data_IF_159113723902
#
_entry.id   IF_159113723902
#
_cell.length_a   1.000
_cell.length_b   1.000
_cell.length_c   1.000
_cell.angle_alpha   90.00
_cell.angle_beta   90.00
_cell.angle_gamma   90.00
#
_symmetry.space_group_name_H-M   'P 1'
#
loop_
_entity.id
_entity.type
_entity.pdbx_description
1 polymer ?
#
# COMPACT_ATOMS: atom_id res chain seq x y z
N UNK A 1 23.30 9.78 13.30
CA UNK A 1 23.67 8.57 13.92
C UNK A 1 21.93 8.66 15.01
N UNK A 2 20.59 8.40 15.02
CA UNK A 2 19.61 8.64 16.00
C UNK A 2 19.92 7.21 16.74
N UNK A 3 19.97 7.88 18.24
CA UNK A 3 20.46 6.65 19.06
C UNK A 3 18.83 6.55 19.82
N UNK A 4 19.06 5.13 20.19
CA UNK A 4 18.19 4.43 20.69
C UNK A 4 16.59 5.02 21.75
N UNK A 5 17.22 5.78 22.19
CA UNK A 5 16.05 6.88 23.01
C UNK A 5 15.26 7.56 21.99
N UNK A 6 15.37 8.14 20.88
CA UNK A 6 14.41 8.82 20.37
C UNK A 6 13.41 8.04 19.36
N UNK A 7 13.33 6.33 19.16
CA UNK A 7 12.77 5.54 18.83
C UNK A 7 11.67 5.65 19.45
N UNK A 8 11.86 5.85 21.03
CA UNK A 8 10.93 5.81 21.71
C UNK A 8 9.80 6.97 21.96
N UNK A 9 10.19 8.21 22.16
CA UNK A 9 9.51 9.16 21.81
C UNK A 9 8.45 9.57 21.28
N UNK A 10 7.86 8.80 20.00
CA UNK A 10 7.77 9.06 19.08
C UNK A 10 6.51 7.02 18.82
N UNK A 11 7.15 6.52 19.39
CA UNK A 11 6.71 4.92 19.01
C UNK A 11 5.51 4.76 19.23
N UNK A 12 4.41 5.49 20.40
CA UNK A 12 2.99 5.30 19.86
C UNK A 12 1.90 6.11 18.98
N UNK A 13 2.83 7.11 18.55
CA UNK A 13 2.45 8.11 17.54
C UNK A 13 2.79 7.12 16.43
N UNK A 14 3.81 7.25 15.96
CA UNK A 14 4.23 5.97 15.11
C UNK A 14 3.00 4.44 14.63
N UNK A 15 2.39 3.75 15.80
CA UNK A 15 1.66 3.37 15.58
C UNK A 15 0.57 3.64 15.26
N UNK A 16 0.27 4.54 16.18
CA UNK A 16 -1.66 4.81 15.44
C UNK A 16 -1.29 5.52 14.39
N UNK A 17 -0.45 6.44 13.55
CA UNK A 17 -0.50 6.64 11.75
C UNK A 17 -0.10 5.17 11.61
N UNK A 18 -0.13 4.32 11.13
CA UNK A 18 0.29 3.11 10.47
C UNK A 18 -0.99 2.30 10.61
N UNK A 19 -1.83 2.74 11.45
CA UNK A 19 -3.55 2.02 11.30
C UNK A 19 -4.33 3.18 10.74
N UNK A 20 -4.15 4.38 10.14
CA UNK A 20 -4.39 4.83 9.61
C UNK A 20 -4.33 4.75 7.90
N UNK A 21 -5.74 4.19 7.24
CA UNK A 21 -5.25 4.21 5.89
C UNK A 21 -5.33 5.27 4.83
N UNK A 22 -6.21 6.28 5.08
CA UNK A 22 -5.82 7.60 4.05
C UNK A 22 -4.99 8.26 5.01
N UNK A 23 -3.75 8.21 4.25
CA UNK A 23 -2.47 8.88 4.39
C UNK A 23 -2.26 10.82 4.20
N UNK A 24 -3.67 10.97 3.70
CA UNK A 24 -3.64 12.31 3.74
C UNK A 24 -4.04 12.74 4.95
N UNK A 25 -4.64 11.86 6.13
CA UNK A 25 -5.11 12.25 7.67
C UNK A 25 -4.12 12.38 8.25
N UNK A 26 -2.61 11.89 7.72
CA UNK A 26 -1.61 11.83 8.64
C UNK A 26 -1.26 12.89 9.16
N UNK A 27 -0.71 14.11 8.41
CA UNK A 27 -0.64 15.86 9.07
C UNK A 27 -1.80 16.34 9.78
N UNK A 28 -2.89 16.02 10.20
CA UNK A 28 -3.51 16.19 11.40
C UNK A 28 -2.82 15.66 12.24
N UNK A 29 -2.89 14.69 12.75
CA UNK A 29 -2.20 14.22 13.91
C UNK A 29 -0.38 14.15 14.29
N UNK A 30 0.19 15.16 13.26
CA UNK A 30 1.56 15.81 13.43
C UNK A 30 1.68 17.21 13.94
N UNK A 31 0.58 18.12 13.52
CA UNK A 31 0.53 19.19 13.57
C UNK A 31 1.85 19.95 14.76
N UNK A 32 1.85 19.53 15.63
CA UNK A 32 2.51 19.51 17.04
C UNK A 32 4.17 19.49 16.38
N UNK A 33 4.73 18.29 16.56
CA UNK A 33 5.64 17.81 16.01
C UNK A 33 6.79 18.75 14.79
N UNK A 34 8.07 18.87 15.07
CA UNK A 34 9.02 19.65 14.84
C UNK A 34 9.24 18.39 13.13
N UNK A 35 10.14 19.51 12.16
CA UNK A 35 10.54 19.15 10.68
C UNK A 35 11.12 17.62 10.82
N UNK A 36 12.26 17.26 11.77
CA UNK A 36 12.60 16.48 11.53
C UNK A 36 12.14 15.21 12.35
N UNK A 37 11.06 15.34 13.57
CA UNK A 37 10.50 14.52 13.97
C UNK A 37 9.43 13.64 12.95
N UNK A 38 8.58 14.79 12.15
CA UNK A 38 7.71 14.31 11.02
C UNK A 38 8.16 13.47 10.56
N UNK A 39 9.58 13.70 9.77
CA UNK A 39 10.25 13.10 8.99
C UNK A 39 10.91 11.16 9.19
N UNK A 40 11.35 11.54 10.34
CA UNK A 40 11.58 10.48 11.32
C UNK A 40 10.19 9.61 11.06
N UNK A 41 8.74 10.08 12.51
CA UNK A 41 8.01 9.30 12.09
C UNK A 41 7.14 8.98 11.05
N UNK A 42 7.07 9.45 10.04
CA UNK A 42 6.51 8.98 9.10
C UNK A 42 7.02 8.48 8.12
N UNK A 43 8.13 8.31 7.99
CA UNK A 43 9.31 7.09 7.57
C UNK A 43 8.63 5.70 8.60
N UNK A 44 8.66 5.86 9.84
CA UNK A 44 8.76 4.50 10.79
C UNK A 44 6.93 4.07 10.44
N UNK A 45 6.14 4.82 10.70
CA UNK A 45 4.70 4.53 10.19
C UNK A 45 4.32 4.51 8.94
N UNK A 46 5.09 4.46 8.05
CA UNK A 46 4.85 3.88 6.85
C UNK A 46 5.50 2.94 6.47
N UNK A 47 7.01 1.94 6.98
CA UNK A 47 7.36 1.08 7.12
C UNK A 47 6.11 -0.14 7.86
N UNK A 48 5.57 0.62 8.78
CA UNK A 48 4.37 -0.53 9.66
C UNK A 48 3.13 -0.95 8.77
N UNK A 49 2.57 0.72 8.05
CA UNK A 49 1.40 0.56 7.11
C UNK A 49 1.95 -0.08 5.69
N UNK A 50 2.84 -0.50 5.30
CA UNK A 50 3.16 -1.06 4.41
C UNK A 50 3.21 -2.61 4.83
N UNK A 51 3.89 -2.87 5.76
CA UNK A 51 3.61 -4.02 6.10
C UNK A 51 2.36 -4.86 6.93
N UNK A 52 1.52 -4.18 7.47
CA UNK A 52 0.58 -4.28 7.46
C UNK A 52 -0.63 -4.57 6.39
N UNK A 53 -0.31 -3.76 5.45
CA UNK A 53 -0.96 -3.45 4.01
C UNK A 53 -0.93 -4.40 2.99
N UNK A 54 0.25 -5.08 3.15
CA UNK A 54 0.52 -6.34 2.27
C UNK A 54 0.36 -7.71 3.08
N UNK A 55 0.32 -7.63 4.61
CA UNK A 55 -0.52 -8.93 5.06
C UNK A 55 -1.53 -8.87 5.70
N UNK A 56 -2.80 -7.81 5.32
CA UNK A 56 -3.91 -7.78 4.95
C UNK A 56 -4.36 -8.44 3.62
N UNK A 57 -3.55 -7.97 2.88
CA UNK A 57 -3.76 -8.58 1.17
C UNK A 57 -4.63 -6.85 0.32
N UNK A 58 -4.35 -6.12 0.96
CA UNK A 58 -5.20 -4.75 0.69
C UNK A 58 -4.32 -3.92 -0.28
N UNK A 59 -2.82 -4.17 -0.45
CA UNK A 59 -1.91 -3.34 -0.90
C UNK A 59 -1.81 -3.69 -1.97
N UNK A 60 -2.04 -3.89 -3.05
CA UNK A 60 -1.99 -4.89 -4.57
C UNK A 60 -0.59 -4.03 -5.30
N UNK A 61 0.44 -4.86 -5.29
CA UNK A 61 1.56 -4.68 -5.82
C UNK A 61 1.93 -5.94 -7.09
N UNK A 62 2.81 -5.64 -7.46
CA UNK A 62 3.52 -6.95 -8.46
C UNK A 62 4.16 -7.74 -7.43
N UNK A 63 4.05 -9.24 -7.89
CA UNK A 63 4.36 -10.37 -6.64
C UNK A 63 5.99 -10.01 -6.35
N UNK A 64 7.26 -9.74 -7.42
CA UNK A 64 8.27 -9.35 -7.48
C UNK A 64 8.79 -8.31 -6.39
N UNK A 65 7.83 -7.43 -6.62
CA UNK A 65 8.21 -5.84 -6.13
C UNK A 65 7.69 -5.63 -5.02
N UNK A 66 6.71 -6.94 -4.41
CA UNK A 66 5.96 -7.03 -2.96
C UNK A 66 7.25 -7.93 -2.07
N UNK A 67 8.11 -8.80 -2.88
CA UNK A 67 8.96 -9.58 -2.23
C UNK A 67 10.06 -8.67 -2.17
N UNK A 68 10.69 -7.97 -3.30
CA UNK A 68 11.30 -6.56 -2.84
C UNK A 68 11.36 -5.92 -1.55
N UNK A 69 10.14 -5.34 -1.77
CA UNK A 69 9.57 -4.59 -0.27
C UNK A 69 10.00 -5.00 0.94
N UNK A 70 9.77 -6.48 1.18
CA UNK A 70 9.81 -7.21 2.37
C UNK A 70 11.17 -7.42 2.29
N UNK A 71 11.80 -7.57 1.34
CA UNK A 71 13.96 -8.21 1.24
C UNK A 71 13.95 -6.66 2.09
N UNK A 72 13.84 -5.43 1.76
CA UNK A 72 13.92 -3.88 1.97
C UNK A 72 13.62 -3.81 3.25
N UNK A 73 12.85 -4.81 4.42
CA UNK A 73 12.41 -4.06 5.49
C UNK A 73 11.05 -3.42 5.30
N UNK A 74 10.17 -3.16 4.44
CA UNK A 74 9.32 -2.45 4.26
C UNK A 74 9.52 -0.88 3.67
N UNK A 75 11.21 -0.82 3.37
CA UNK A 75 11.55 0.65 3.00
C UNK A 75 11.63 0.99 1.23
N UNK A 76 10.36 1.75 0.86
CA UNK A 76 9.74 1.73 -0.20
C UNK A 76 11.17 2.58 -1.14
N UNK A 77 11.52 1.90 -2.44
CA UNK A 77 12.03 2.55 -3.44
C UNK A 77 10.90 3.83 -4.51
N UNK A 78 11.53 4.40 -5.41
CA UNK A 78 11.01 5.26 -5.95
C UNK A 78 9.77 4.24 -6.73
N UNK A 79 9.95 2.86 -7.50
CA UNK A 79 9.20 2.08 -7.97
C UNK A 79 7.99 1.76 -6.72
N UNK A 80 8.49 1.51 -5.97
CA UNK A 80 7.10 0.75 -4.45
C UNK A 80 6.27 1.95 -4.71
N UNK A 81 7.18 3.27 -4.05
CA UNK A 81 6.00 4.05 -4.16
C UNK A 81 5.00 4.46 -5.28
N UNK A 82 5.50 4.63 -6.20
CA UNK A 82 4.73 4.47 -7.20
C UNK A 82 3.34 3.27 -7.65
N UNK A 83 3.82 2.36 -7.69
CA UNK A 83 2.51 1.03 -6.99
C UNK A 83 2.12 1.17 -5.79
N UNK A 84 2.54 2.36 -5.01
CA UNK A 84 1.39 2.14 -3.41
C UNK A 84 0.59 3.03 -4.22
N UNK A 85 0.66 3.73 -4.75
CA UNK A 85 -0.24 5.03 -5.14
C UNK A 85 -1.02 4.73 -6.06
N UNK A 86 -0.77 3.41 -6.96
CA UNK A 86 -1.35 3.33 -8.08
C UNK A 86 -2.58 2.16 -7.47
N UNK A 87 -2.15 1.41 -6.54
CA UNK A 87 -3.12 0.13 -5.73
C UNK A 87 -4.03 1.37 -5.00
N UNK A 88 -3.31 2.55 -4.33
CA UNK A 88 -4.45 3.13 -3.49
C UNK A 88 -5.52 3.97 -4.17
N UNK A 89 -5.38 4.53 -5.51
CA UNK A 89 -6.12 5.25 -6.12
C UNK A 89 -7.23 4.17 -6.73
N UNK A 90 -6.32 2.73 -7.25
CA UNK A 90 -7.30 1.61 -7.87
C UNK A 90 -8.45 1.27 -7.10
N UNK A 91 -8.15 1.66 -5.41
CA UNK A 91 -8.86 0.69 -4.27
C UNK A 91 -9.78 1.73 -3.88
N UNK A 92 -9.85 3.37 -4.23
CA UNK A 92 -10.45 4.11 -3.62
C UNK A 92 -12.19 3.83 -4.12
N UNK A 93 -13.32 3.49 -3.07
CA UNK A 93 -14.14 3.21 -3.73
C UNK A 93 -15.34 4.89 -2.89
N UNK A 94 -14.86 5.47 -2.58
CA UNK A 94 -15.51 6.59 -1.73
C UNK A 94 -16.16 7.10 -2.96
N UNK A 95 -17.32 8.02 -2.34
CA UNK A 95 -18.33 8.76 -3.01
C UNK A 95 -17.81 10.38 -3.83
N UNK A 96 -16.36 10.44 -3.02
CA UNK A 96 -15.39 11.79 -3.57
C UNK A 96 -14.46 11.02 -4.59
N UNK A 97 -14.72 9.99 -4.96
CA UNK A 97 -13.40 8.89 -5.86
C UNK A 97 -12.84 10.09 -6.79
N UNK A 98 -13.62 11.16 -7.53
CA UNK A 98 -12.99 11.58 -8.68
C UNK A 98 -12.38 13.17 -7.87
N UNK A 99 -12.54 13.79 -6.88
CA UNK A 99 -12.13 14.74 -5.79
C UNK A 99 -10.65 14.15 -5.41
N UNK A 100 -10.99 12.98 -4.98
CA UNK A 100 -9.96 12.20 -4.24
C UNK A 100 -8.67 11.97 -5.36
N UNK A 101 -9.13 11.35 -6.44
CA UNK A 101 -8.19 11.26 -7.72
C UNK A 101 -7.19 12.63 -8.12
N UNK A 102 -8.30 13.65 -8.15
CA UNK A 102 -7.51 14.93 -8.79
C UNK A 102 -6.66 15.85 -7.70
N UNK A 103 -7.18 15.81 -6.40
CA UNK A 103 -6.24 15.62 -5.05
C UNK A 103 -4.62 15.12 -4.95
N UNK A 104 -5.15 14.10 -5.02
CA UNK A 104 -3.50 12.94 -4.95
C UNK A 104 -3.01 13.01 -5.83
N UNK A 105 -3.56 13.31 -7.34
CA UNK A 105 -2.53 13.65 -8.25
C UNK A 105 -2.01 14.99 -8.11
N UNK A 106 -2.60 15.98 -7.92
CA UNK A 106 -1.96 17.74 -7.74
C UNK A 106 -0.63 17.42 -6.69
N UNK A 107 -1.14 16.78 -5.53
CA UNK A 107 0.03 16.44 -4.39
C UNK A 107 0.81 15.85 -5.31
N UNK A 108 1.07 14.63 -5.74
CA UNK A 108 1.85 13.74 -7.03
C UNK A 108 2.81 14.72 -7.87
N UNK A 109 1.97 15.72 -8.60
CA UNK A 109 2.60 16.10 -9.50
C UNK A 109 3.75 17.39 -8.84
N UNK A 110 2.95 17.79 -7.64
CA UNK A 110 3.73 19.13 -7.30
C UNK A 110 5.16 18.27 -6.67
N UNK A 111 4.96 17.16 -5.89
CA UNK A 111 5.96 16.60 -5.12
C UNK A 111 7.24 15.98 -5.66
N UNK A 112 6.67 15.45 -7.07
CA UNK A 112 7.80 14.41 -7.92
C UNK A 112 7.58 14.93 -9.60
N UNK A 113 6.71 15.87 -9.95
CA UNK A 113 6.66 16.44 -11.45
C UNK A 113 5.77 15.11 -12.00
N UNK A 114 5.20 15.62 -13.10
CA UNK A 114 4.30 14.59 -14.06
C UNK A 114 4.82 13.87 -14.44
N UNK A 115 6.50 13.75 -14.91
CA UNK A 115 6.79 12.08 -15.67
C UNK A 115 6.84 11.23 -14.18
N UNK A 116 6.20 11.74 -13.06
CA UNK A 116 6.39 10.18 -12.03
C UNK A 116 4.92 9.94 -12.18
N UNK A 117 3.87 11.07 -12.38
CA UNK A 117 2.53 10.77 -12.24
C UNK A 117 1.99 10.13 -13.30
N UNK A 118 2.83 10.37 -14.61
CA UNK A 118 2.39 9.29 -15.58
C UNK A 118 2.45 8.17 -15.44
N UNK A 119 3.52 7.21 -15.27
CA UNK A 119 4.19 6.32 -14.59
C UNK A 119 3.69 5.95 -13.40
N UNK A 120 2.58 6.57 -12.43
CA UNK A 120 1.41 6.03 -11.39
C UNK A 120 -0.11 5.73 -12.42
N UNK A 121 0.09 6.71 -13.29
CA UNK A 121 -1.08 6.68 -13.99
C UNK A 121 -1.43 5.23 -14.72
N UNK A 122 -0.45 4.99 -15.44
CA UNK A 122 -0.33 3.83 -16.55
C UNK A 122 -0.68 2.76 -15.74
N UNK A 123 -0.27 2.56 -14.90
CA UNK A 123 -0.54 1.13 -13.59
C UNK A 123 -2.03 1.46 -12.91
N UNK A 124 -2.64 2.61 -13.21
CA UNK A 124 -4.06 2.10 -12.52
C UNK A 124 -4.76 1.10 -12.90
N UNK A 125 -5.05 1.13 -13.77
CA UNK A 125 -6.06 0.47 -14.81
C UNK A 125 -5.53 -0.92 -14.87
N UNK A 126 -4.50 -1.47 -14.44
CA UNK A 126 -3.78 -2.97 -14.36
C UNK A 126 -4.10 -3.11 -12.97
N UNK A 127 -3.86 -1.94 -12.28
CA UNK A 127 -4.27 -2.68 -10.88
C UNK A 127 -5.62 -2.63 -10.42
N UNK A 128 -6.68 -1.69 -11.20
CA UNK A 128 -8.09 -1.60 -11.18
C UNK A 128 -8.27 -3.82 -11.50
N UNK A 129 -7.57 -3.57 -12.79
CA UNK A 129 -8.28 -4.94 -13.49
C UNK A 129 -8.12 -5.91 -12.55
N UNK A 130 -6.83 -6.27 -11.93
CA UNK A 130 -5.93 -7.20 -10.85
C UNK A 130 -6.79 -7.14 -9.88
N UNK A 131 -7.50 -6.01 -9.36
CA UNK A 131 -8.52 -5.58 -8.13
C UNK A 131 -10.10 -6.47 -8.79
N UNK A 132 -10.23 -6.35 -10.01
CA UNK A 132 -11.58 -6.50 -10.20
C UNK A 132 -11.86 -8.46 -10.45
N UNK A 133 -10.64 -8.71 -10.36
CA UNK A 133 -10.39 -10.33 -10.60
C UNK A 133 -10.09 -10.75 -9.33
N UNK A 134 -9.61 -10.17 -8.85
CA UNK A 134 -9.50 -10.79 -7.10
C UNK A 134 -10.82 -10.73 -6.08
N UNK A 135 -11.42 -9.81 -6.51
CA UNK A 135 -13.02 -9.82 -5.54
C UNK A 135 -13.91 -10.40 -6.43
N UNK A 136 -13.87 -10.87 -7.96
CA UNK A 136 -14.61 -11.59 -8.39
C UNK A 136 -14.52 -13.23 -8.30
N UNK A 137 -13.43 -13.68 -8.67
CA UNK A 137 -13.29 -15.10 -8.54
C UNK A 137 -11.96 -15.39 -7.30
N UNK A 138 -11.90 -14.59 -6.78
CA UNK A 138 -10.94 -15.08 -5.43
C UNK A 138 -11.66 -15.02 -4.11
N UNK A 139 -12.13 -13.36 -4.07
CA UNK A 139 -12.47 -12.95 -2.81
C UNK A 139 -14.19 -13.24 -2.58
N UNK A 140 -14.88 -13.17 -4.18
CA UNK A 140 -16.32 -14.09 -4.66
C UNK A 140 -16.56 -15.26 -4.13
N UNK A 141 -15.17 -16.48 -4.01
CA UNK A 141 -14.89 -17.90 -3.01
C UNK A 141 -15.91 -17.58 -2.00
N UNK A 142 -17.20 -18.35 -2.07
CA UNK A 142 -17.90 -18.31 -0.60
C UNK A 142 -17.12 -18.63 0.84
N UNK A 143 -17.08 -18.19 1.78
CA UNK A 143 -17.15 -18.49 3.11
C UNK A 143 -16.24 -19.60 3.30
N UNK A 144 -17.01 -20.70 2.75
CA UNK A 144 -16.31 -21.88 3.47
C UNK A 144 -15.10 -22.13 2.52
N UNK A 145 -14.85 -22.14 1.09
CA UNK A 145 -13.82 -21.86 0.68
C UNK A 145 -12.38 -21.22 0.53
N UNK A 146 -12.78 -19.90 1.16
CA UNK A 146 -11.68 -19.28 2.46
C UNK A 146 -11.71 -20.27 3.39
N UNK A 147 -12.14 -20.65 4.41
CA UNK A 147 -12.24 -21.20 5.26
C UNK A 147 -11.01 -22.67 4.85
N UNK A 148 -11.93 -24.01 4.21
CA UNK A 148 -10.50 -24.91 3.98
C UNK A 148 -9.60 -24.68 3.30
N UNK A 149 -9.22 -23.26 2.49
CA UNK A 149 -8.17 -22.84 2.15
C UNK A 149 -7.03 -22.46 3.26
N UNK A 150 -7.61 -21.62 4.45
CA UNK A 150 -7.12 -21.35 5.66
C UNK A 150 -6.50 -22.70 6.63
N UNK A 151 -7.60 -23.84 6.42
CA UNK A 151 -6.80 -25.11 7.08
C UNK A 151 -6.04 -26.00 6.59
N UNK A 152 -6.01 -25.84 5.07
CA UNK A 152 -4.71 -26.43 4.20
C UNK A 152 -3.95 -25.60 3.77
N UNK A 153 -2.42 -26.20 3.66
CA UNK A 153 -1.62 -25.74 3.45
C UNK A 153 -1.32 -25.65 1.78
N UNK A 154 -1.84 -27.03 1.38
CA UNK A 154 -2.27 -27.09 -0.49
C UNK A 154 -3.26 -26.05 -0.84
N UNK A 155 -4.12 -25.94 -0.18
CA UNK A 155 -5.27 -25.22 -0.33
C UNK A 155 -5.20 -23.68 -0.39
N UNK A 156 -4.27 -23.31 0.60
CA UNK A 156 -3.78 -21.81 1.13
C UNK A 156 -2.48 -21.52 -0.25
N UNK A 157 -1.70 -22.59 -0.30
CA UNK A 157 -1.06 -22.17 -1.64
C UNK A 157 -1.11 -22.03 -2.96
N UNK A 158 -2.34 -22.75 -3.43
CA UNK A 158 -3.34 -22.59 -4.61
C UNK A 158 -4.15 -21.25 -4.52
N UNK A 159 -4.47 -21.07 -3.35
CA UNK A 159 -5.00 -19.36 -3.42
C UNK A 159 -4.30 -18.45 -3.38
N UNK A 160 -3.19 -18.36 -2.93
CA UNK A 160 -2.34 -17.69 -2.84
C UNK A 160 -1.60 -17.41 -4.21
N UNK A 161 -1.60 -18.53 -5.24
CA UNK A 161 -0.69 -18.17 -6.64
C UNK A 161 -1.64 -17.80 -7.07
N UNK A 162 -2.86 -18.20 -7.14
CA UNK A 162 -4.36 -17.59 -7.81
C UNK A 162 -4.38 -16.48 -7.94
N UNK A 163 -4.26 -15.27 -6.63
CA UNK A 163 -3.90 -14.24 -6.60
C UNK A 163 -2.60 -13.48 -6.94
N UNK A 164 -1.16 -14.06 -6.60
CA UNK A 164 -0.46 -13.78 -7.59
C UNK A 164 -0.42 -13.54 -9.13
N UNK A 165 -1.19 -14.57 -9.47
CA UNK A 165 -1.48 -14.54 -10.78
C UNK A 165 -2.16 -13.12 -11.39
N UNK A 166 -3.22 -12.56 -10.72
CA UNK A 166 -4.40 -11.67 -10.97
C UNK A 166 -3.09 -10.24 -11.07
N UNK A 167 -2.31 -10.25 -9.80
CA UNK A 167 -0.96 -9.05 -9.50
C UNK A 167 -0.07 -9.39 -10.43
N UNK A 168 -0.04 -10.23 -10.69
CA UNK A 168 1.10 -10.01 -12.09
C UNK A 168 0.77 -9.34 -13.53
N UNK A 169 -0.57 -9.02 -13.66
CA UNK A 169 -1.18 -8.11 -14.48
C UNK A 169 -0.84 -6.63 -14.53
N UNK A 170 -0.26 -6.57 -13.14
CA UNK A 170 0.23 -5.09 -12.69
C UNK A 170 1.51 -5.15 -13.73
N UNK A 171 2.00 -4.25 -13.98
CA UNK A 171 3.70 -4.06 -14.57
C UNK A 171 4.32 -3.99 -14.02
N UNK A 172 5.62 -4.92 -14.18
CA UNK A 172 6.60 -4.45 -12.86
C UNK A 172 7.25 -3.53 -13.08
N UNK A 173 7.98 -2.91 -14.24
CA UNK A 173 8.34 -2.11 -14.45
C UNK A 173 7.63 -0.45 -15.24
#
# INVERSE_FOLDING_TARGET
MYGRNDTEKHQDLIKKLSLIDNLENWPSHTLRLEKEDKKHVYEFAKRLWIKRKISDGSLLLHPDVREELIQREFNPLSIHKKMIWASLLASYDGADSQEYFQRIKGKIIKKYGNKWWLDVYNRIKPTYAARQHILKYIDGAGAAVKYAASQSMFLGDVYRESRNDALRMIPKE
#
